data_IF_776238538876
#
_entry.id   IF_776238538876
#
_cell.length_a   1.000
_cell.length_b   1.000
_cell.length_c   1.000
_cell.angle_alpha   90.00
_cell.angle_beta   90.00
_cell.angle_gamma   90.00
#
_symmetry.space_group_name_H-M   'P 1'
#
loop_
_entity.id
_entity.type
_entity.pdbx_description
1 polymer ?
#
# COMPACT_ATOMS: atom_id res chain seq x y z
N UNK A 1 -1.18 22.11 -31.95
CA UNK A 1 -1.75 22.01 -30.80
C UNK A 1 -1.18 20.56 -30.83
N UNK A 2 0.07 20.01 -30.49
CA UNK A 2 0.70 18.40 -29.91
C UNK A 2 0.00 18.14 -28.66
N UNK A 3 -1.18 17.45 -28.80
CA UNK A 3 -1.89 16.51 -27.70
C UNK A 3 -1.15 14.91 -26.98
N UNK A 4 0.00 15.16 -27.55
CA UNK A 4 1.17 14.07 -27.14
C UNK A 4 1.54 14.30 -25.83
N UNK A 5 1.49 15.36 -25.06
CA UNK A 5 2.23 15.60 -23.89
C UNK A 5 1.24 14.87 -22.41
N UNK A 6 0.54 15.23 -23.03
CA UNK A 6 -0.64 14.92 -21.66
C UNK A 6 -0.78 13.44 -21.39
N UNK A 7 -0.65 11.84 -22.10
CA UNK A 7 -0.82 10.78 -22.35
C UNK A 7 0.87 10.50 -21.72
N UNK A 8 2.15 11.31 -22.21
CA UNK A 8 3.30 10.88 -21.91
C UNK A 8 3.66 11.35 -19.91
N UNK A 9 2.75 12.53 -19.24
CA UNK A 9 2.90 12.49 -18.26
C UNK A 9 2.64 11.78 -17.25
N UNK A 10 0.83 11.10 -17.83
CA UNK A 10 -0.26 10.44 -16.50
C UNK A 10 0.69 9.17 -16.82
N UNK A 11 1.29 8.60 -18.78
CA UNK A 11 1.51 7.17 -18.66
C UNK A 11 3.24 7.17 -18.09
N UNK A 12 3.48 7.92 -18.41
CA UNK A 12 5.38 8.30 -17.29
C UNK A 12 4.46 7.94 -16.06
N UNK A 13 4.16 8.16 -15.19
CA UNK A 13 4.32 7.68 -13.75
C UNK A 13 3.47 6.24 -13.69
N UNK A 14 2.85 5.82 -14.45
CA UNK A 14 2.43 4.31 -13.94
C UNK A 14 3.90 3.50 -14.74
N UNK A 15 4.48 3.43 -16.15
CA UNK A 15 5.10 3.36 -16.44
C UNK A 15 6.63 3.23 -15.11
N UNK A 16 7.12 4.49 -14.45
CA UNK A 16 7.89 4.94 -13.57
C UNK A 16 7.53 3.85 -12.22
N UNK A 17 6.35 3.56 -12.13
CA UNK A 17 5.62 2.68 -10.44
C UNK A 17 5.73 1.42 -10.85
N UNK A 18 6.02 0.65 -12.57
CA UNK A 18 6.43 -0.75 -13.16
C UNK A 18 7.34 -0.83 -12.78
N UNK A 19 8.80 0.50 -13.41
CA UNK A 19 10.32 0.50 -13.29
C UNK A 19 10.70 -0.28 -12.02
N UNK A 20 10.25 0.68 -11.03
CA UNK A 20 10.33 1.14 -9.77
C UNK A 20 9.84 -0.67 -9.14
N UNK A 21 8.94 -1.03 -9.14
CA UNK A 21 8.54 -2.51 -8.95
C UNK A 21 9.66 -3.34 -9.38
N UNK A 22 9.71 -3.64 -10.81
CA UNK A 22 11.26 -4.42 -11.06
C UNK A 22 12.51 -4.23 -10.44
N UNK A 23 12.77 -3.11 -10.07
CA UNK A 23 13.84 -2.50 -9.43
C UNK A 23 13.89 -3.14 -8.19
N UNK A 24 12.67 -3.21 -7.48
CA UNK A 24 12.55 -3.83 -6.23
C UNK A 24 12.74 -4.97 -5.57
N UNK A 25 11.80 -6.06 -7.03
CA UNK A 25 12.60 -7.53 -7.30
C UNK A 25 13.78 -7.88 -7.28
N UNK A 26 14.74 -6.94 -8.33
CA UNK A 26 16.17 -7.54 -8.12
C UNK A 26 16.81 -7.09 -6.84
N UNK A 27 16.29 -6.38 -5.86
CA UNK A 27 16.72 -6.50 -4.55
C UNK A 27 15.84 -7.35 -3.20
N UNK A 28 15.14 -8.17 -3.77
CA UNK A 28 14.59 -8.82 -3.00
C UNK A 28 13.74 -8.26 -2.44
N UNK A 29 12.86 -7.84 -3.13
CA UNK A 29 11.57 -7.15 -2.24
C UNK A 29 10.17 -7.23 -3.07
N UNK A 30 9.20 -6.83 -2.54
CA UNK A 30 8.13 -7.41 -3.32
C UNK A 30 7.54 -6.51 -4.00
N UNK A 31 7.55 -6.88 -5.39
CA UNK A 31 6.90 -5.98 -6.71
C UNK A 31 5.58 -5.25 -6.39
N UNK A 32 4.79 -5.60 -5.58
CA UNK A 32 3.02 -5.00 -5.46
C UNK A 32 3.43 -4.66 -4.94
N UNK A 33 3.87 -4.12 -3.63
CA UNK A 33 4.35 -3.37 -2.62
C UNK A 33 4.89 -1.87 -2.86
N UNK A 34 6.23 -2.21 -3.91
CA UNK A 34 6.77 -1.24 -4.55
C UNK A 34 6.21 -0.49 -5.54
N UNK A 35 5.42 -1.60 -6.42
CA UNK A 35 4.60 -0.65 -7.43
C UNK A 35 3.42 0.16 -6.51
N UNK A 36 2.75 -0.06 -5.74
CA UNK A 36 1.82 0.84 -5.26
C UNK A 36 2.42 1.88 -4.33
N UNK A 37 3.83 1.79 -4.03
CA UNK A 37 4.31 2.54 -3.16
C UNK A 37 4.74 3.87 -4.12
N UNK A 38 5.20 3.27 -5.49
CA UNK A 38 5.74 4.25 -6.26
C UNK A 38 4.19 5.00 -6.84
N UNK A 39 3.26 4.12 -6.94
CA UNK A 39 1.89 5.36 -7.47
C UNK A 39 1.63 6.07 -6.37
N UNK A 40 2.11 6.30 -5.19
CA UNK A 40 1.79 7.52 -4.54
C UNK A 40 3.05 8.58 -4.48
N UNK A 41 4.06 8.15 -4.72
CA UNK A 41 5.30 9.00 -4.18
C UNK A 41 6.45 8.79 -5.27
N UNK A 42 6.16 8.36 -6.61
CA UNK A 42 7.11 8.65 -7.24
C UNK A 42 8.52 8.07 -8.05
N UNK A 43 8.87 9.18 -8.31
CA UNK A 43 10.37 9.34 -8.43
C UNK A 43 10.63 9.45 -6.90
N UNK A 44 10.61 9.58 -5.62
CA UNK A 44 10.76 9.02 -4.41
C UNK A 44 11.09 8.02 -4.46
N UNK A 45 10.36 6.99 -4.66
CA UNK A 45 10.29 5.38 -4.33
C UNK A 45 11.46 5.20 -4.78
N UNK A 46 12.16 5.73 -6.22
CA UNK A 46 13.21 5.14 -7.03
C UNK A 46 14.16 6.05 -5.56
N UNK A 47 14.50 6.76 -5.17
CA UNK A 47 15.65 7.09 -4.23
C UNK A 47 15.60 6.03 -3.03
N UNK A 48 14.40 5.67 -2.48
CA UNK A 48 14.51 5.00 -1.76
C UNK A 48 14.93 3.51 -1.83
N UNK A 49 14.61 3.05 -3.13
CA UNK A 49 14.73 1.81 -3.86
C UNK A 49 16.48 1.76 -4.29
N UNK A 50 17.31 2.45 -4.62
CA UNK A 50 18.48 2.76 -4.64
C UNK A 50 18.89 2.74 -3.58
N UNK A 51 18.54 3.94 -2.54
CA UNK A 51 19.78 3.65 -1.36
C UNK A 51 19.59 3.06 -0.67
N UNK A 52 18.64 1.91 -0.41
CA UNK A 52 18.39 0.86 0.13
C UNK A 52 18.79 -0.45 0.32
N UNK A 53 19.93 -1.38 1.10
CA UNK A 53 20.09 -2.16 0.57
C UNK A 53 19.11 -3.48 0.22
N UNK A 54 19.69 -4.43 0.07
CA UNK A 54 18.92 -5.81 -0.51
C UNK A 54 18.59 -6.43 0.84
N UNK A 55 17.45 -6.58 0.80
CA UNK A 55 16.87 -7.42 1.66
C UNK A 55 17.68 -8.86 1.81
N UNK A 56 17.65 -9.33 3.05
CA UNK A 56 18.31 -10.98 2.92
C UNK A 56 16.80 -11.85 2.25
N UNK A 57 17.28 -12.72 1.96
CA UNK A 57 16.74 -14.21 1.03
C UNK A 57 15.47 -14.39 1.73
N UNK A 58 15.60 -14.86 3.25
CA UNK A 58 14.71 -14.59 4.15
C UNK A 58 13.96 -13.92 4.73
N UNK A 59 14.49 -12.76 4.24
CA UNK A 59 13.42 -11.48 4.53
C UNK A 59 12.14 -11.39 4.10
N UNK A 60 12.11 -12.10 2.91
CA UNK A 60 10.78 -12.39 2.46
C UNK A 60 10.03 -13.63 3.05
N UNK A 61 9.60 -13.37 4.65
CA UNK A 61 8.90 -14.20 5.25
C UNK A 61 7.49 -13.90 4.29
N UNK A 62 6.83 -14.86 3.76
CA UNK A 62 5.75 -14.63 2.73
C UNK A 62 4.63 -14.28 3.76
N UNK A 63 4.55 -12.93 3.95
CA UNK A 63 2.75 -13.22 5.24
C UNK A 63 2.01 -13.65 4.38
N UNK A 64 1.55 -14.92 5.49
CA UNK A 64 0.44 -15.53 4.85
C UNK A 64 -0.22 -15.37 5.58
N UNK A 65 -1.50 -14.69 4.67
CA UNK A 65 -2.56 -13.51 4.83
C UNK A 65 -3.75 -13.81 5.58
N UNK A 66 -3.86 -15.36 5.02
CA UNK A 66 -4.77 -16.16 5.29
C UNK A 66 -4.98 -17.69 6.43
N UNK A 67 -3.26 -17.94 6.84
CA UNK A 67 -2.76 -19.12 7.48
C UNK A 67 -3.51 -18.60 8.88
N UNK A 68 -3.32 -17.82 10.13
CA UNK A 68 -3.05 -17.20 11.09
C UNK A 68 -4.35 -16.12 10.95
N UNK A 69 -5.21 -16.99 12.47
CA UNK A 69 -6.17 -15.40 12.87
C UNK A 69 -5.60 -14.72 13.15
N UNK A 70 -4.84 -14.37 14.14
CA UNK A 70 -4.33 -12.57 14.05
C UNK A 70 -3.50 -11.95 12.07
N UNK A 71 -3.17 -12.63 11.69
CA UNK A 71 -2.89 -11.98 10.04
C UNK A 71 -3.25 -11.60 8.84
N UNK A 72 -5.08 -12.35 9.12
CA UNK A 72 -6.16 -12.28 8.57
C UNK A 72 -6.54 -10.43 9.16
N UNK A 73 -6.62 -10.13 10.47
CA UNK A 73 -7.00 -8.94 10.95
C UNK A 73 -5.97 -7.91 10.76
N UNK A 74 -4.18 -7.98 10.39
CA UNK A 74 -3.80 -7.61 10.38
C UNK A 74 -3.79 -6.81 8.71
N UNK A 75 -4.14 -7.85 7.84
CA UNK A 75 -4.14 -7.57 6.81
C UNK A 75 -5.23 -7.14 6.28
N UNK A 76 -6.51 -7.15 6.74
CA UNK A 76 -7.60 -6.28 6.87
C UNK A 76 -7.28 -4.93 6.91
N UNK A 77 -7.04 -4.57 8.16
CA UNK A 77 -6.75 -3.70 8.74
C UNK A 77 -5.53 -2.25 7.67
N UNK A 78 -4.78 -3.30 6.98
CA UNK A 78 -3.87 -2.57 6.18
C UNK A 78 -4.70 -2.09 5.04
N UNK A 79 -5.29 -3.21 4.41
CA UNK A 79 -5.58 -3.00 3.18
C UNK A 79 -7.20 -2.14 3.36
N UNK A 80 -7.89 -1.69 4.53
CA UNK A 80 -8.77 -0.44 4.87
C UNK A 80 -8.60 0.25 4.87
N UNK A 81 -7.15 0.50 5.42
CA UNK A 81 -6.39 1.66 5.53
C UNK A 81 -5.89 2.54 3.88
N UNK A 82 -4.78 1.68 3.32
CA UNK A 82 -5.07 2.17 1.77
C UNK A 82 -6.07 2.39 1.10
N UNK A 83 -7.48 1.47 1.17
CA UNK A 83 -8.66 2.07 -0.14
C UNK A 83 -8.87 3.54 0.73
N UNK A 84 -9.03 3.82 2.65
CA UNK A 84 -9.18 5.06 3.37
C UNK A 84 -8.32 6.32 2.22
N UNK A 85 -6.78 5.95 2.35
CA UNK A 85 -6.36 6.97 1.62
C UNK A 85 -6.30 7.52 0.52
N UNK A 86 -6.66 5.95 -0.42
CA UNK A 86 -7.26 6.50 -1.97
C UNK A 86 -8.19 7.15 -2.07
N UNK A 87 -9.47 6.92 -1.24
CA UNK A 87 -10.75 7.45 -1.57
C UNK A 87 -10.51 8.91 -0.72
N UNK A 88 -9.49 8.87 0.34
CA UNK A 88 -8.97 10.22 0.65
C UNK A 88 -8.57 11.40 -0.24
N UNK A 89 -7.41 10.45 -1.18
CA UNK A 89 -7.11 11.36 -2.43
C UNK A 89 -7.99 11.45 -3.48
N UNK A 90 -8.90 10.65 -3.92
CA UNK A 90 -9.95 11.06 -4.82
C UNK A 90 -10.59 11.97 -4.02
N UNK A 91 -11.29 12.21 -2.80
CA UNK A 91 -11.50 13.74 -2.30
C UNK A 91 -11.66 14.88 -2.38
N UNK A 92 -10.31 15.04 -2.62
CA UNK A 92 -9.43 15.93 -2.33
C UNK A 92 -9.88 16.84 -3.69
N UNK A 93 -10.41 16.36 -5.06
CA UNK A 93 -11.20 16.86 -6.17
C UNK A 93 -12.40 17.14 -6.05
N UNK A 94 -13.00 17.05 -4.80
CA UNK A 94 -14.10 17.10 -5.38
C UNK A 94 -14.81 18.24 -3.73
N UNK A 95 -16.14 18.81 -3.83
CA UNK A 95 -16.24 19.62 -2.64
C UNK A 95 -16.88 19.25 -2.20
N UNK A 96 -17.84 18.38 -1.57
CA UNK A 96 -19.04 17.71 -1.80
C UNK A 96 -18.29 16.82 0.24
N UNK A 97 -19.19 17.33 1.26
CA UNK A 97 -18.70 16.87 2.36
C UNK A 97 -18.85 15.57 2.73
N UNK A 98 -20.16 15.18 2.02
CA UNK A 98 -20.82 14.03 2.01
C UNK A 98 -19.83 12.65 1.36
N UNK A 99 -19.15 13.31 0.40
CA UNK A 99 -17.98 12.36 -0.18
C UNK A 99 -16.93 11.75 0.90
N UNK A 100 -16.81 12.55 1.88
CA UNK A 100 -15.84 11.51 2.95
C UNK A 100 -16.14 10.75 3.36
N UNK A 101 -17.65 10.11 3.72
CA UNK A 101 -18.02 9.29 4.34
C UNK A 101 -17.62 7.96 4.32
N UNK A 102 -17.25 7.62 3.03
CA UNK A 102 -16.71 6.02 2.37
C UNK A 102 -15.10 6.12 3.48
N UNK A 103 -14.48 6.89 2.93
CA UNK A 103 -12.93 6.93 3.65
C UNK A 103 -12.98 7.03 5.14
N UNK A 104 -13.77 7.34 5.81
CA UNK A 104 -13.89 7.20 7.28
C UNK A 104 -14.30 6.01 7.52
N UNK A 105 -15.17 5.37 6.91
CA UNK A 105 -15.71 3.96 7.11
C UNK A 105 -14.68 2.83 6.83
N UNK A 106 -13.71 3.12 6.09
CA UNK A 106 -12.61 2.05 5.68
C UNK A 106 -11.33 2.57 6.84
N UNK A 107 -11.52 3.80 7.19
CA UNK A 107 -10.59 3.92 8.07
C UNK A 107 -10.71 3.35 9.51
N UNK A 108 -12.11 3.22 9.71
CA UNK A 108 -12.90 2.87 10.95
C UNK A 108 -12.76 0.93 10.93
N UNK A 109 -13.12 0.76 9.71
CA UNK A 109 -12.68 -0.68 9.91
C UNK A 109 -11.26 -1.30 9.67
N UNK A 110 -10.28 -0.43 9.60
CA UNK A 110 -9.21 -0.67 9.38
C UNK A 110 -8.24 -0.67 11.24
N UNK A 111 -9.41 0.69 12.07
CA UNK A 111 -8.54 1.09 13.27
C UNK A 111 -9.49 -0.81 13.71
N UNK A 112 -10.66 -1.14 13.40
CA UNK A 112 -11.43 -2.13 14.39
C UNK A 112 -10.60 -3.19 14.15
N UNK A 113 -9.93 -3.65 12.72
CA UNK A 113 -9.22 -4.86 12.52
C UNK A 113 -7.90 -4.79 13.39
N UNK A 114 -7.35 -3.20 13.47
CA UNK A 114 -5.87 -3.47 14.28
C UNK A 114 -6.60 -3.73 15.82
N UNK A 115 -7.66 -3.18 16.29
CA UNK A 115 -8.22 -3.93 17.45
C UNK A 115 -8.25 -5.35 17.61
N UNK A 116 -8.84 -6.23 16.47
CA UNK A 116 -9.24 -7.71 16.43
C UNK A 116 -7.66 -8.57 16.61
N UNK A 117 -6.89 -7.41 15.93
CA UNK A 117 -5.38 -7.94 15.65
C UNK A 117 -4.51 -7.80 17.20
N UNK A 118 -4.43 -6.96 17.84
CA UNK A 118 -4.52 -7.32 19.31
C UNK A 118 -5.06 -8.14 20.20
N UNK A 119 -6.14 -8.18 19.84
CA UNK A 119 -7.30 -9.15 20.63
C UNK A 119 -6.78 -10.68 20.30
N UNK A 120 -6.57 -10.88 19.21
CA UNK A 120 -6.06 -12.09 18.32
C UNK A 120 -4.69 -12.54 18.93
N UNK A 121 -4.16 -11.60 19.17
CA UNK A 121 -2.40 -11.44 19.27
C UNK A 121 -2.31 -11.77 20.62
N UNK A 122 -2.84 -11.21 21.55
CA UNK A 122 -2.58 -11.55 23.06
C UNK A 122 -3.50 -12.75 23.37
N UNK A 123 -4.36 -13.87 22.62
CA UNK A 123 -5.06 -14.81 22.98
C UNK A 123 -3.44 -15.72 22.50
N UNK A 124 -3.04 -16.01 21.23
CA UNK A 124 -1.60 -16.36 20.74
C UNK A 124 -0.76 -16.30 21.53
N UNK A 125 -0.09 -15.54 22.47
CA UNK A 125 0.73 -15.49 23.82
C UNK A 125 0.26 -16.30 24.91
N UNK A 126 -1.14 -16.91 25.16
CA UNK A 126 -1.45 -17.03 26.39
C UNK A 126 -1.40 -18.85 25.93
N UNK A 127 -1.18 -19.67 24.92
CA UNK A 127 -1.23 -20.42 24.30
C UNK A 127 0.16 -20.62 24.30
#
# INVERSE_FOLDING_TARGET
MDQSSWTVNSGGWVVLALVNAGLAEQKNRSRLTWFLVSLFIGPLATFLIVVWQRAPVDAIEPLHPFTNRADRWLTLGTVSVVIALALGVLLLFTVNWAAAIPAIVFLLLGVWALVLYGRAAAEARRE
#
